data_IF_688475298476
#
_entry.id   IF_688475298476
#
_cell.length_a   1.000
_cell.length_b   1.000
_cell.length_c   1.000
_cell.angle_alpha   90.00
_cell.angle_beta   90.00
_cell.angle_gamma   90.00
#
_symmetry.space_group_name_H-M   'P 1'
#
loop_
_entity.id
_entity.type
_entity.pdbx_description
1 polymer ?
#
# COMPACT_ATOMS: atom_id res chain seq x y z
N UNK A 1 7.23 -39.31 6.59
CA UNK A 1 6.22 -39.04 6.34
C UNK A 1 5.13 -37.89 7.02
N UNK A 2 6.04 -37.81 8.27
CA UNK A 2 5.55 -37.17 9.47
C UNK A 2 5.31 -35.15 9.30
N UNK A 3 6.75 -34.93 8.45
CA UNK A 3 7.65 -33.89 9.02
C UNK A 3 6.57 -32.65 7.70
N UNK A 4 5.83 -33.55 6.80
CA UNK A 4 4.91 -32.72 6.10
C UNK A 4 3.11 -32.26 6.50
N UNK A 5 2.60 -33.29 7.64
CA UNK A 5 1.49 -32.82 8.33
C UNK A 5 1.68 -32.24 9.37
N UNK A 6 3.28 -31.70 9.94
CA UNK A 6 3.44 -30.78 10.76
C UNK A 6 3.65 -29.46 10.16
N UNK A 7 4.17 -29.09 8.90
CA UNK A 7 4.26 -28.40 8.37
C UNK A 7 2.86 -27.26 7.90
N UNK A 8 1.95 -27.98 7.75
CA UNK A 8 0.33 -27.93 7.21
C UNK A 8 0.00 -27.31 8.53
N UNK A 9 -0.04 -27.28 9.41
CA UNK A 9 -0.29 -27.31 10.18
C UNK A 9 0.20 -26.04 11.13
N UNK A 10 1.49 -25.66 10.86
CA UNK A 10 2.04 -24.34 11.05
C UNK A 10 1.83 -23.40 10.03
N UNK A 11 1.13 -23.60 8.89
CA UNK A 11 0.80 -22.61 7.51
C UNK A 11 -0.61 -21.90 8.17
N UNK A 12 -1.74 -23.33 8.57
CA UNK A 12 -2.76 -23.26 9.12
C UNK A 12 -2.95 -22.22 10.23
N UNK A 13 -2.23 -22.30 10.94
CA UNK A 13 -2.12 -21.37 11.88
C UNK A 13 -1.80 -19.96 12.11
N UNK A 14 -1.29 -19.95 11.02
CA UNK A 14 -0.44 -18.22 10.28
C UNK A 14 -1.95 -18.24 9.86
N UNK A 15 -2.95 -18.50 9.38
CA UNK A 15 -4.08 -18.28 8.31
C UNK A 15 -5.12 -17.90 9.29
N UNK A 16 -5.07 -19.09 10.19
CA UNK A 16 -5.99 -19.16 11.58
C UNK A 16 -6.21 -17.90 12.12
N UNK A 17 -4.40 -17.46 12.24
CA UNK A 17 -3.89 -16.20 12.79
C UNK A 17 -4.03 -14.29 12.42
N UNK A 18 -4.45 -15.00 11.11
CA UNK A 18 -4.79 -13.89 9.96
C UNK A 18 -5.95 -13.42 10.23
N UNK A 19 -6.58 -14.17 10.44
CA UNK A 19 -7.89 -14.73 9.97
C UNK A 19 -8.51 -14.23 11.21
N UNK A 20 -8.02 -14.38 12.71
CA UNK A 20 -8.75 -13.99 13.92
C UNK A 20 -8.35 -12.94 14.84
N UNK A 21 -7.53 -12.11 13.65
CA UNK A 21 -7.56 -10.62 14.18
C UNK A 21 -8.29 -9.90 13.90
N UNK A 22 -9.61 -9.89 14.32
CA UNK A 22 -11.27 -9.01 14.58
C UNK A 22 -11.08 -7.83 14.40
N UNK A 23 -9.77 -7.36 15.63
CA UNK A 23 -9.75 -5.88 15.53
C UNK A 23 -9.33 -4.88 14.85
N UNK A 24 -8.16 -5.58 13.93
CA UNK A 24 -7.59 -4.88 13.01
C UNK A 24 -7.83 -4.83 11.65
N UNK A 25 -8.16 -6.38 11.24
CA UNK A 25 -8.68 -6.78 9.69
C UNK A 25 -10.08 -7.46 9.91
N UNK A 26 -11.17 -7.04 10.54
CA UNK A 26 -12.83 -7.47 10.43
C UNK A 26 -12.87 -8.97 10.54
N UNK A 27 -11.74 -9.74 10.27
CA UNK A 27 -11.65 -11.52 10.54
C UNK A 27 -11.97 -12.00 8.70
N UNK A 28 -12.67 -13.39 9.12
CA UNK A 28 -12.99 -13.77 8.15
C UNK A 28 -14.07 -13.07 6.83
N UNK A 29 -14.81 -12.15 7.94
CA UNK A 29 -15.51 -11.19 6.81
C UNK A 29 -15.58 -9.72 6.29
N UNK A 30 -14.20 -9.56 6.84
CA UNK A 30 -13.13 -8.30 6.19
C UNK A 30 -13.40 -7.25 7.05
N UNK A 31 -13.08 -5.75 6.79
CA UNK A 31 -13.57 -4.34 7.08
C UNK A 31 -14.81 -4.05 6.51
N UNK A 32 -15.94 -4.43 7.08
CA UNK A 32 -17.31 -3.66 6.94
C UNK A 32 -17.63 -2.52 7.06
N UNK A 33 -18.05 -1.36 6.18
CA UNK A 33 -18.51 -0.34 6.86
C UNK A 33 -17.64 0.70 7.04
N UNK A 34 -16.40 0.62 6.12
CA UNK A 34 -15.42 1.96 6.22
C UNK A 34 -16.55 3.06 6.06
N UNK A 35 -16.36 4.23 6.69
CA UNK A 35 -17.77 5.40 6.19
C UNK A 35 -17.60 6.14 5.15
N UNK A 36 -18.01 6.13 4.40
CA UNK A 36 -17.70 7.37 3.26
C UNK A 36 -18.14 8.21 3.25
N UNK A 37 -17.13 9.21 3.49
CA UNK A 37 -17.18 10.75 3.80
C UNK A 37 -18.14 11.28 3.05
N UNK A 38 -18.92 12.11 4.07
CA UNK A 38 -20.25 12.76 3.60
C UNK A 38 -20.60 13.42 2.49
N UNK A 39 -19.42 14.12 1.59
CA UNK A 39 -19.67 14.78 0.78
C UNK A 39 -19.24 13.79 -0.78
N UNK A 40 -18.78 12.66 -0.25
CA UNK A 40 -18.34 11.65 -1.44
C UNK A 40 -19.75 10.33 -1.60
N UNK A 41 -20.75 10.29 -1.00
CA UNK A 41 -21.88 9.58 -1.02
C UNK A 41 -21.96 8.59 -2.69
N UNK A 42 -21.93 9.68 -3.41
CA UNK A 42 -22.21 9.23 -4.88
C UNK A 42 -21.01 8.89 -5.89
N UNK A 43 -20.52 7.82 -6.41
CA UNK A 43 -19.87 7.21 -7.30
C UNK A 43 -18.84 8.53 -7.65
N UNK A 44 -19.72 9.43 -8.63
CA UNK A 44 -19.12 9.96 -9.14
C UNK A 44 -18.28 11.47 -8.55
N UNK A 45 -18.52 11.56 -6.95
CA UNK A 45 -18.18 12.24 -6.01
C UNK A 45 -16.42 11.92 -5.76
N UNK A 46 -16.94 10.43 -5.32
CA UNK A 46 -15.63 9.64 -4.89
C UNK A 46 -14.60 9.29 -5.92
N UNK A 47 -15.05 9.37 -7.20
CA UNK A 47 -14.56 9.51 -8.53
C UNK A 47 -13.40 10.82 -8.73
N UNK A 48 -14.23 11.90 -8.17
CA UNK A 48 -13.66 13.49 -8.46
C UNK A 48 -12.33 13.46 -7.19
N UNK A 49 -13.00 12.94 -6.11
CA UNK A 49 -12.05 12.72 -4.85
C UNK A 49 -11.06 12.05 -4.88
N UNK A 50 -11.13 10.68 -5.40
CA UNK A 50 -9.93 10.18 -5.85
C UNK A 50 -8.79 10.63 -6.99
N UNK A 51 -9.46 11.46 -7.94
CA UNK A 51 -8.78 12.17 -9.15
C UNK A 51 -8.04 13.30 -8.31
N UNK A 52 -8.89 14.35 -7.52
CA UNK A 52 -8.00 15.10 -6.48
C UNK A 52 -6.59 14.35 -5.64
N UNK A 53 -7.06 13.50 -4.90
CA UNK A 53 -6.44 12.50 -4.27
C UNK A 53 -5.12 12.51 -4.52
N UNK A 54 -4.87 12.11 -6.10
CA UNK A 54 -3.94 11.66 -7.18
C UNK A 54 -3.59 12.83 -8.14
N UNK A 55 -4.04 13.80 -8.07
CA UNK A 55 -3.35 15.06 -8.31
C UNK A 55 -2.50 15.58 -7.51
N UNK A 56 -2.86 15.79 -6.26
CA UNK A 56 -2.18 16.24 -4.80
C UNK A 56 -1.42 15.33 -4.92
N UNK A 57 -1.02 14.20 -4.63
CA UNK A 57 0.07 13.43 -4.31
C UNK A 57 1.10 13.42 -5.37
N UNK A 58 0.81 13.20 -6.83
CA UNK A 58 1.76 13.49 -7.71
C UNK A 58 2.43 14.85 -7.97
N UNK A 59 1.36 15.94 -7.19
CA UNK A 59 1.98 17.32 -7.54
C UNK A 59 3.10 17.42 -6.13
N UNK A 60 2.82 16.68 -5.10
CA UNK A 60 3.62 16.88 -3.79
C UNK A 60 5.35 15.60 -4.21
N UNK A 61 4.80 14.83 -4.62
CA UNK A 61 5.71 14.10 -5.30
C UNK A 61 6.76 14.64 -6.14
N UNK A 62 6.16 15.31 -6.70
CA UNK A 62 6.93 16.25 -7.97
C UNK A 62 7.47 17.41 -7.35
N UNK A 63 7.09 18.02 -6.74
CA UNK A 63 8.10 19.32 -5.79
C UNK A 63 8.87 18.68 -4.98
N UNK A 64 8.74 17.57 -4.06
CA UNK A 64 9.50 16.77 -3.52
C UNK A 64 10.86 16.97 -4.36
N UNK A 65 10.58 15.94 -4.90
CA UNK A 65 11.41 15.56 -6.30
C UNK A 65 12.69 16.72 -6.81
N UNK A 66 11.89 18.00 -7.17
CA UNK A 66 12.81 18.97 -7.92
C UNK A 66 13.14 19.84 -6.59
N UNK A 67 13.32 19.29 -5.15
CA UNK A 67 13.32 19.80 -4.01
C UNK A 67 15.26 19.49 -4.03
N UNK A 68 15.92 20.25 -3.16
CA UNK A 68 17.50 19.62 -2.75
C UNK A 68 17.52 18.15 -2.35
N UNK A 69 16.09 17.56 -1.92
CA UNK A 69 16.19 16.40 -1.21
C UNK A 69 16.03 15.11 -2.52
N UNK A 70 15.53 15.81 -3.91
CA UNK A 70 15.41 14.93 -5.02
C UNK A 70 16.65 15.07 -5.72
N UNK A 71 17.32 16.33 -5.68
CA UNK A 71 18.68 15.68 -6.31
C UNK A 71 19.98 14.85 -5.40
N UNK A 72 19.45 14.64 -4.21
CA UNK A 72 20.79 14.24 -3.41
C UNK A 72 20.05 12.50 -3.17
N UNK A 73 19.12 12.55 -3.87
CA UNK A 73 18.53 11.05 -4.30
C UNK A 73 18.88 10.73 -5.27
N UNK A 74 19.30 11.81 -6.33
CA UNK A 74 19.42 11.40 -7.79
C UNK A 74 21.28 11.31 -7.47
N UNK A 75 22.11 11.96 -6.79
CA UNK A 75 23.36 11.96 -6.91
C UNK A 75 23.06 10.20 -5.81
N UNK A 76 22.77 9.77 -5.23
CA UNK A 76 22.67 8.56 -4.69
C UNK A 76 22.47 7.10 -5.43
N UNK A 77 21.75 7.65 -6.38
CA UNK A 77 21.17 6.88 -7.41
C UNK A 77 22.87 6.36 -8.08
N UNK A 78 23.28 7.11 -8.86
CA UNK A 78 24.48 7.12 -9.53
C UNK A 78 25.63 6.35 -8.53
N UNK A 79 25.84 7.12 -7.54
CA UNK A 79 26.76 6.40 -6.72
C UNK A 79 26.72 6.92 -5.81
N UNK A 80 26.38 5.79 -4.47
CA UNK A 80 26.09 5.99 -3.00
C UNK A 80 27.34 6.64 -2.25
N UNK A 81 28.77 5.80 -2.82
CA UNK A 81 30.29 5.94 -2.40
C UNK A 81 30.57 7.49 -2.36
N UNK A 82 30.12 8.02 -3.65
CA UNK A 82 31.08 8.65 -4.25
C UNK A 82 29.81 10.26 -3.05
N UNK A 83 28.18 9.76 -3.23
CA UNK A 83 27.62 10.38 -2.32
C UNK A 83 28.04 10.69 -0.93
N UNK A 84 28.61 9.52 0.10
CA UNK A 84 28.77 9.84 1.32
C UNK A 84 30.15 10.36 1.14
N UNK A 85 31.06 10.16 0.30
CA UNK A 85 32.55 10.86 0.51
C UNK A 85 31.92 12.45 0.59
N UNK A 86 31.25 12.97 -0.35
CA UNK A 86 30.77 14.45 -0.01
C UNK A 86 29.75 15.26 1.36
N UNK A 87 30.43 13.65 2.07
CA UNK A 87 29.56 14.33 3.39
C UNK A 87 27.67 14.43 3.82
N UNK A 88 27.52 13.43 2.56
CA UNK A 88 25.78 13.49 2.50
C UNK A 88 25.16 11.88 3.29
N UNK A 89 24.31 12.25 4.14
CA UNK A 89 24.05 10.99 5.28
C UNK A 89 22.78 10.52 3.86
N UNK A 90 23.82 9.30 3.17
CA UNK A 90 22.80 7.95 2.61
C UNK A 90 21.87 7.69 3.05
N UNK A 91 21.80 7.27 4.52
CA UNK A 91 21.27 6.55 5.02
C UNK A 91 19.60 7.14 5.51
N UNK A 92 20.11 8.06 5.97
CA UNK A 92 19.04 9.38 6.52
C UNK A 92 17.95 9.78 5.07
N UNK A 93 18.60 9.86 4.21
CA UNK A 93 17.69 10.17 2.42
C UNK A 93 16.93 9.00 2.21
N UNK A 94 17.74 7.64 2.24
CA UNK A 94 17.12 6.73 1.61
C UNK A 94 15.84 6.07 3.00
N UNK A 95 15.97 6.50 4.16
CA UNK A 95 14.72 6.08 5.21
C UNK A 95 13.50 7.20 5.31
N UNK A 96 14.04 8.81 4.76
CA UNK A 96 12.62 9.55 4.60
C UNK A 96 12.50 9.47 3.35
N UNK A 97 12.81 8.31 1.72
CA UNK A 97 12.31 8.44 1.02
C UNK A 97 11.61 7.03 1.06
N UNK A 98 11.69 6.11 1.60
CA UNK A 98 10.84 5.46 2.10
C UNK A 98 9.46 5.39 3.08
N UNK A 99 9.88 6.28 3.94
CA UNK A 99 8.99 7.00 4.80
C UNK A 99 7.70 7.54 3.50
N UNK A 100 8.52 8.70 2.47
CA UNK A 100 7.46 9.29 1.88
C UNK A 100 6.77 7.70 0.80
N UNK A 101 6.92 6.84 0.19
CA UNK A 101 6.70 6.08 -0.48
C UNK A 101 5.94 5.33 0.19
N UNK A 102 5.88 4.80 1.62
CA UNK A 102 4.90 4.40 2.44
C UNK A 102 3.48 5.42 2.41
N UNK A 103 3.95 6.16 2.57
CA UNK A 103 2.68 7.50 3.08
C UNK A 103 1.81 7.35 1.87
N UNK A 104 2.25 7.82 0.80
CA UNK A 104 1.59 7.71 -0.74
C UNK A 104 0.86 6.08 -1.21
N UNK A 105 1.38 5.30 -0.70
CA UNK A 105 1.04 3.69 -1.22
C UNK A 105 -0.27 3.58 0.31
N UNK A 106 -0.15 4.02 1.13
CA UNK A 106 -0.67 4.07 2.63
C UNK A 106 -2.35 5.09 2.25
N UNK A 107 -2.19 6.41 1.82
CA UNK A 107 -3.19 7.16 1.13
C UNK A 107 -4.22 6.36 -0.22
N UNK A 108 -3.91 5.43 -1.17
CA UNK A 108 -3.89 5.34 -1.77
C UNK A 108 -4.77 3.43 -0.98
N UNK A 109 -4.39 3.16 -0.69
CA UNK A 109 -5.18 1.77 0.01
C UNK A 109 -6.36 2.29 0.98
N UNK A 110 -5.91 3.30 1.42
CA UNK A 110 -7.23 3.74 2.38
C UNK A 110 -8.15 4.73 1.40
N UNK A 111 -8.13 5.11 0.65
CA UNK A 111 -8.86 5.51 -0.67
C UNK A 111 -9.37 4.32 -1.06
N UNK A 112 -8.74 3.36 -1.57
CA UNK A 112 -9.39 1.78 -2.74
C UNK A 112 -9.98 1.19 -1.19
N UNK A 113 -9.62 0.96 -0.27
CA UNK A 113 -10.43 0.37 0.62
C UNK A 113 -11.81 1.35 1.35
N UNK A 114 -12.10 2.70 1.15
CA UNK A 114 -13.82 3.52 1.44
C UNK A 114 -14.06 3.29 -0.20
N UNK A 115 -13.59 3.43 -1.46
CA UNK A 115 -14.29 2.97 -2.55
C UNK A 115 -14.70 1.70 -2.58
N UNK A 116 -14.34 0.30 -1.99
CA UNK A 116 -14.74 -1.21 -2.03
C UNK A 116 -15.69 -1.13 -1.10
N UNK A 117 -15.67 -0.86 0.52
CA UNK A 117 -16.71 -0.53 1.13
C UNK A 117 -17.11 -1.66 1.88
N UNK A 118 -16.42 -2.67 1.20
CA UNK A 118 -16.38 -4.47 1.19
C UNK A 118 -15.27 -5.38 0.74
N UNK A 119 -14.15 -5.74 1.53
CA UNK A 119 -13.05 -5.98 1.15
C UNK A 119 -13.33 -7.57 1.76
N UNK A 120 -13.25 -8.62 0.68
CA UNK A 120 -13.48 -9.89 1.42
C UNK A 120 -12.44 -10.66 0.69
N UNK A 121 -12.00 -11.46 1.99
CA UNK A 121 -10.79 -12.07 1.82
C UNK A 121 -10.47 -12.79 0.64
N UNK A 122 -11.81 -13.18 -0.25
CA UNK A 122 -11.99 -14.47 -0.96
C UNK A 122 -11.68 -14.26 -2.19
N UNK A 123 -11.52 -12.74 -2.51
CA UNK A 123 -11.87 -11.85 -3.31
C UNK A 123 -10.19 -11.89 -4.17
N UNK A 124 -8.55 -12.32 -3.26
CA UNK A 124 -7.24 -12.18 -3.51
C UNK A 124 -6.91 -13.95 -3.32
N UNK A 125 -7.95 -14.76 -3.39
CA UNK A 125 -7.54 -15.97 -4.09
C UNK A 125 -7.23 -16.12 -5.54
N UNK A 126 -6.42 -17.22 -5.94
CA UNK A 126 -5.68 -17.39 -7.04
C UNK A 126 -6.83 -17.62 -7.84
N UNK A 127 -8.16 -18.56 -7.80
CA UNK A 127 -9.16 -18.60 -8.57
C UNK A 127 -10.30 -16.87 -9.19
N UNK A 128 -10.23 -15.96 -8.16
CA UNK A 128 -10.45 -14.91 -8.64
C UNK A 128 -9.40 -13.85 -9.64
N UNK A 129 -7.91 -14.22 -9.46
CA UNK A 129 -6.95 -13.34 -10.15
C UNK A 129 -6.93 -14.17 -11.30
N UNK A 130 -6.87 -15.53 -11.69
CA UNK A 130 -7.21 -15.90 -12.98
C UNK A 130 -8.74 -15.79 -13.79
N UNK A 131 -9.82 -15.06 -13.03
CA UNK A 131 -11.05 -14.94 -13.36
C UNK A 131 -11.09 -13.62 -13.99
N UNK A 132 -10.35 -12.11 -13.70
CA UNK A 132 -9.82 -11.00 -13.71
C UNK A 132 -8.91 -11.13 -15.13
N UNK A 133 -7.77 -11.71 -14.95
CA UNK A 133 -6.90 -12.06 -16.46
C UNK A 133 -7.36 -12.65 -17.64
N UNK A 134 -8.38 -13.64 -17.39
CA UNK A 134 -8.93 -14.39 -18.97
C UNK A 134 -10.33 -13.09 -19.07
N UNK A 135 -10.74 -12.02 -18.14
CA UNK A 135 -11.62 -11.37 -18.78
C UNK A 135 -11.06 -9.89 -19.15
N UNK A 136 -9.88 -10.08 -19.44
CA UNK A 136 -9.10 -9.04 -20.04
C UNK A 136 -8.40 -8.98 -21.03
#
# INVERSE_FOLDING_TARGET
MSKLSSFRNSTAAYLIAALSWEKLTGGSLGIVGVPRPPFALRNSEFFLLAVGALGVTYAAVAHIARSPFGRVLGAIRDDETAARVFGKRTIAAKRACLAIAGATAGLAGVLTASFIQFLHPSMFWLPSLIAVLTAL
#
